data_IF_835133178553
#
_entry.id   IF_835133178553
#
_cell.length_a   1.000
_cell.length_b   1.000
_cell.length_c   1.000
_cell.angle_alpha   90.00
_cell.angle_beta   90.00
_cell.angle_gamma   90.00
#
_symmetry.space_group_name_H-M   'P 1'
#
loop_
_entity.id
_entity.type
_entity.pdbx_description
1 polymer ?
#
# COMPACT_ATOMS: atom_id res chain seq x y z
N UNK A 1 15.29 -28.81 2.80
CA UNK A 1 14.71 -28.73 1.84
C UNK A 1 15.01 -28.25 1.04
N UNK A 2 15.03 -28.10 -0.36
CA UNK A 2 15.56 -27.76 -1.55
C UNK A 2 14.81 -26.21 -1.54
N UNK A 3 15.94 -25.14 -1.86
CA UNK A 3 15.67 -23.79 -2.22
C UNK A 3 15.19 -23.58 -3.35
N UNK A 4 14.05 -22.99 -3.61
CA UNK A 4 13.23 -22.25 -4.80
C UNK A 4 14.08 -21.67 -5.66
N UNK A 5 13.98 -21.75 -7.11
CA UNK A 5 14.69 -21.13 -8.01
C UNK A 5 14.78 -19.71 -7.92
N UNK A 6 16.19 -19.23 -8.52
CA UNK A 6 15.84 -17.57 -8.04
C UNK A 6 14.63 -16.84 -8.62
N UNK A 7 14.37 -17.53 -10.21
CA UNK A 7 12.83 -16.90 -10.53
C UNK A 7 11.70 -16.79 -9.73
N UNK A 8 11.67 -18.53 -9.26
CA UNK A 8 10.60 -18.38 -8.33
C UNK A 8 10.29 -17.43 -7.47
N UNK A 9 11.29 -17.21 -6.32
CA UNK A 9 11.50 -15.99 -5.72
C UNK A 9 11.60 -15.00 -6.12
N UNK A 10 11.95 -14.28 -7.41
CA UNK A 10 11.40 -13.02 -7.88
C UNK A 10 10.15 -13.10 -8.25
N UNK A 11 9.52 -13.69 -9.12
CA UNK A 11 7.73 -13.51 -8.81
C UNK A 11 7.00 -13.66 -7.45
N UNK A 12 7.78 -14.38 -6.39
CA UNK A 12 7.15 -14.27 -5.13
C UNK A 12 7.24 -12.84 -4.94
N UNK A 13 8.28 -12.33 -4.88
CA UNK A 13 8.77 -10.69 -4.37
C UNK A 13 7.74 -9.85 -4.64
N UNK A 14 7.21 -10.14 -6.30
CA UNK A 14 6.99 -9.18 -7.32
C UNK A 14 5.65 -9.35 -7.09
N UNK A 15 5.05 -10.58 -6.46
CA UNK A 15 3.48 -11.05 -6.49
C UNK A 15 3.14 -11.70 -7.46
N UNK A 16 3.47 -12.07 -8.43
CA UNK A 16 3.37 -12.48 -9.98
C UNK A 16 3.43 -13.99 -9.74
N UNK A 17 3.45 -14.80 -8.65
CA UNK A 17 4.02 -16.43 -8.54
C UNK A 17 2.30 -17.06 -8.90
N UNK A 18 2.50 -18.37 -9.26
CA UNK A 18 1.25 -19.11 -9.45
C UNK A 18 1.07 -20.02 -8.06
N UNK A 19 -0.02 -20.30 -7.92
CA UNK A 19 -0.22 -21.35 -7.15
C UNK A 19 1.00 -22.41 -6.10
N UNK A 20 1.46 -23.07 -7.16
CA UNK A 20 2.20 -24.23 -6.61
C UNK A 20 3.51 -23.74 -6.47
N UNK A 21 4.23 -22.28 -7.21
CA UNK A 21 5.17 -21.96 -6.11
C UNK A 21 5.05 -21.09 -5.37
N UNK A 22 3.92 -20.16 -4.87
CA UNK A 22 3.48 -19.55 -3.35
C UNK A 22 4.14 -20.92 -2.50
N UNK A 23 3.42 -21.86 -2.56
CA UNK A 23 3.24 -23.20 -1.62
C UNK A 23 4.98 -23.63 -1.49
N UNK A 24 5.62 -23.67 -2.72
CA UNK A 24 6.77 -24.04 -2.95
C UNK A 24 7.91 -22.93 -2.18
N UNK A 25 7.42 -21.66 -2.23
CA UNK A 25 8.22 -20.53 -1.34
C UNK A 25 7.92 -20.87 0.46
N UNK A 26 6.65 -20.70 0.61
CA UNK A 26 5.72 -21.13 2.30
C UNK A 26 6.55 -22.29 2.38
N UNK A 27 6.42 -23.02 2.05
CA UNK A 27 7.59 -24.26 2.87
C UNK A 27 8.85 -24.39 2.56
N UNK A 28 9.56 -23.55 2.02
CA UNK A 28 10.97 -23.40 2.20
C UNK A 28 11.11 -22.46 3.26
N UNK A 29 10.56 -21.36 3.49
CA UNK A 29 10.27 -20.18 4.47
C UNK A 29 10.04 -20.83 5.96
N UNK A 30 9.13 -21.84 5.60
CA UNK A 30 8.19 -22.83 7.33
C UNK A 30 9.59 -23.64 7.67
N UNK A 31 10.72 -23.84 7.05
CA UNK A 31 11.70 -24.69 6.99
C UNK A 31 12.63 -24.14 7.92
N UNK A 32 12.96 -23.08 7.98
CA UNK A 32 14.05 -22.46 8.98
C UNK A 32 13.85 -21.33 9.03
N UNK A 33 14.48 -19.86 10.06
CA UNK A 33 14.60 -18.65 10.93
C UNK A 33 15.50 -18.32 9.27
N UNK A 34 16.72 -18.93 9.30
CA UNK A 34 17.40 -18.33 8.10
C UNK A 34 17.11 -18.44 6.98
N UNK A 35 15.94 -19.29 6.33
CA UNK A 35 15.38 -19.01 5.16
C UNK A 35 14.09 -17.78 4.84
N UNK A 36 13.65 -17.42 6.11
CA UNK A 36 13.22 -16.10 6.40
C UNK A 36 13.59 -15.05 6.08
N UNK A 37 15.23 -14.81 6.83
CA UNK A 37 16.19 -13.95 6.44
C UNK A 37 16.60 -13.49 5.38
N UNK A 38 17.01 -14.87 4.61
CA UNK A 38 17.34 -14.79 3.69
C UNK A 38 15.99 -14.31 2.22
N UNK A 39 14.97 -14.35 2.54
CA UNK A 39 14.19 -13.63 1.69
C UNK A 39 14.08 -12.57 2.21
N UNK A 40 14.38 -12.46 3.17
CA UNK A 40 14.09 -10.40 3.32
C UNK A 40 15.21 -9.63 3.02
N UNK A 41 16.42 -10.14 2.69
CA UNK A 41 17.45 -9.95 2.38
C UNK A 41 17.24 -9.85 0.91
N UNK A 42 16.73 -10.82 -0.02
CA UNK A 42 16.32 -10.35 -1.41
C UNK A 42 15.27 -9.52 -1.78
N UNK A 43 14.21 -9.44 -0.84
CA UNK A 43 13.45 -8.09 -1.00
C UNK A 43 14.27 -7.07 -0.89
N UNK A 44 15.20 -6.73 -0.31
CA UNK A 44 15.34 -5.39 0.22
C UNK A 44 16.41 -5.17 -0.87
N UNK A 45 16.90 -6.48 -1.39
CA UNK A 45 18.40 -6.16 -2.42
C UNK A 45 17.20 -5.75 -4.04
N UNK A 46 15.82 -5.74 -4.32
CA UNK A 46 15.08 -6.37 -5.34
C UNK A 46 14.37 -4.73 -5.25
N UNK A 47 14.09 -4.18 -3.66
CA UNK A 47 13.37 -3.27 -3.53
C UNK A 47 14.49 -1.90 -4.35
N UNK A 48 15.43 -2.01 -3.87
CA UNK A 48 16.96 -1.33 -4.32
C UNK A 48 17.28 -1.54 -5.73
N UNK A 49 16.97 -1.96 -6.18
CA UNK A 49 17.16 -2.01 -7.81
C UNK A 49 15.99 -1.59 -8.54
N UNK A 50 14.91 -1.94 -8.26
CA UNK A 50 13.65 -1.81 -8.70
C UNK A 50 13.77 -0.16 -8.71
N UNK A 51 13.97 0.42 -7.89
CA UNK A 51 14.20 1.98 -7.96
C UNK A 51 15.42 2.71 -8.74
N UNK A 52 15.99 2.09 -9.25
CA UNK A 52 17.05 2.33 -10.54
C UNK A 52 16.91 1.61 -11.72
N UNK A 53 16.08 2.13 -12.39
CA UNK A 53 15.34 1.54 -13.70
C UNK A 53 15.83 2.50 -14.29
N UNK A 54 17.44 2.18 -15.11
CA UNK A 54 18.73 2.92 -15.87
C UNK A 54 18.02 2.52 -17.01
N UNK A 55 17.51 3.32 -18.10
CA UNK A 55 17.06 2.56 -19.52
C UNK A 55 17.95 2.39 -20.49
N UNK A 56 17.55 0.99 -20.73
CA UNK A 56 18.85 0.25 -21.71
C UNK A 56 19.55 1.03 -22.92
N UNK A 57 19.11 2.21 -23.24
CA UNK A 57 19.98 3.25 -23.85
C UNK A 57 21.43 3.62 -23.48
N UNK A 58 20.93 3.99 -21.76
CA UNK A 58 22.16 4.48 -20.86
C UNK A 58 23.27 3.77 -20.84
N UNK A 59 22.67 2.21 -20.55
CA UNK A 59 23.31 0.78 -20.67
C UNK A 59 24.33 0.61 -21.63
N UNK A 60 24.29 1.06 -22.95
CA UNK A 60 24.43 0.90 -24.09
C UNK A 60 25.87 2.41 -24.18
N UNK A 61 25.58 3.14 -24.08
CA UNK A 61 26.51 4.36 -23.66
C UNK A 61 27.64 4.24 -23.11
N UNK A 62 27.43 3.55 -22.08
CA UNK A 62 28.06 3.32 -20.67
C UNK A 62 29.50 2.34 -20.78
N UNK A 63 28.70 1.23 -21.73
CA UNK A 63 29.77 -0.05 -22.59
C UNK A 63 30.66 0.53 -23.31
N UNK A 64 30.08 1.33 -24.47
CA UNK A 64 30.94 1.92 -25.41
C UNK A 64 32.28 3.13 -25.02
N UNK A 65 31.85 3.64 -24.76
CA UNK A 65 32.51 4.53 -23.55
C UNK A 65 33.68 3.86 -23.03
N UNK A 66 33.70 2.59 -22.33
CA UNK A 66 34.73 1.41 -21.64
C UNK A 66 35.47 0.98 -22.62
N UNK A 67 35.08 1.01 -24.11
CA UNK A 67 35.90 0.29 -24.83
C UNK A 67 36.80 0.85 -25.94
N UNK A 68 36.33 2.10 -25.88
CA UNK A 68 37.30 3.48 -26.51
C UNK A 68 38.32 3.84 -25.71
N UNK A 69 38.55 3.58 -24.24
CA UNK A 69 39.19 4.08 -23.66
C UNK A 69 40.53 2.74 -23.18
N UNK A 70 40.45 1.55 -23.57
CA UNK A 70 41.25 0.31 -23.72
C UNK A 70 42.33 0.39 -25.18
N UNK A 71 41.75 0.56 -26.18
CA UNK A 71 42.88 1.34 -26.93
C UNK A 71 43.89 2.15 -26.64
N UNK A 72 43.25 2.80 -26.27
CA UNK A 72 45.15 4.21 -25.69
C UNK A 72 45.37 3.92 -24.84
N UNK A 73 45.48 2.49 -24.11
CA UNK A 73 46.37 2.31 -23.49
C UNK A 73 47.92 2.02 -23.14
N UNK A 74 48.08 1.17 -24.53
CA UNK A 74 49.36 0.95 -25.69
C UNK A 74 50.37 1.74 -25.56
N UNK A 75 50.20 2.59 -25.79
CA UNK A 75 51.29 3.61 -26.41
C UNK A 75 52.12 4.71 -25.16
N UNK A 76 52.21 4.30 -24.12
CA UNK A 76 52.85 5.53 -23.41
C UNK A 76 53.58 4.70 -21.78
N UNK A 77 54.48 3.53 -21.98
CA UNK A 77 54.85 2.64 -21.58
C UNK A 77 56.19 3.91 -20.56
N UNK A 78 56.76 4.58 -20.72
CA UNK A 78 57.75 5.24 -21.01
C UNK A 78 58.20 6.25 -20.25
N UNK A 79 56.44 6.95 -19.55
CA UNK A 79 56.14 8.22 -18.30
C UNK A 79 55.70 7.44 -17.50
N UNK A 80 55.21 6.16 -17.05
CA UNK A 80 54.90 5.83 -15.76
C UNK A 80 55.54 5.71 -14.88
N UNK A 81 57.34 5.66 -15.38
CA UNK A 81 57.84 4.88 -13.75
C UNK A 81 58.17 6.00 -13.15
N UNK A 82 57.81 7.25 -13.43
CA UNK A 82 58.02 8.88 -12.65
C UNK A 82 56.55 8.61 -12.01
N UNK A 83 55.25 8.53 -12.56
CA UNK A 83 54.15 8.50 -11.89
C UNK A 83 53.68 8.03 -10.65
N UNK A 84 54.32 6.48 -10.59
CA UNK A 84 54.18 5.47 -9.87
C UNK A 84 55.07 5.94 -8.45
N UNK A 85 55.59 6.76 -8.68
CA UNK A 85 55.89 7.37 -7.16
C UNK A 85 55.05 8.13 -6.37
N UNK A 86 54.72 9.17 -7.17
CA UNK A 86 53.99 9.93 -6.79
C UNK A 86 52.25 9.50 -6.57
N UNK A 87 52.06 8.27 -7.36
CA UNK A 87 50.61 7.99 -7.07
C UNK A 87 50.52 6.99 -5.94
N UNK A 88 51.32 6.22 -4.95
CA UNK A 88 51.60 5.33 -4.01
C UNK A 88 51.56 6.60 -3.45
N UNK A 89 51.81 7.86 -2.72
CA UNK A 89 51.52 8.92 -1.91
C UNK A 89 50.44 9.06 -1.93
N UNK A 90 49.74 9.61 -3.58
CA UNK A 90 48.32 9.98 -3.84
C UNK A 90 47.00 8.63 -3.28
N UNK A 91 47.11 7.31 -2.77
CA UNK A 91 46.79 6.59 -2.76
C UNK A 91 46.88 6.31 -1.09
N UNK A 92 47.76 6.51 -0.77
CA UNK A 92 48.15 6.39 0.60
C UNK A 92 46.75 8.17 0.98
N UNK A 93 47.04 9.08 0.31
CA UNK A 93 46.28 10.32 1.01
C UNK A 93 44.92 9.92 0.96
N UNK A 94 44.30 8.78 -0.66
CA UNK A 94 42.74 8.60 -0.99
C UNK A 94 42.45 7.76 0.19
N UNK A 95 43.39 6.92 0.62
CA UNK A 95 43.01 5.92 1.40
C UNK A 95 42.94 6.02 3.32
N UNK A 96 43.87 7.46 3.17
CA UNK A 96 43.42 8.11 4.56
C UNK A 96 42.61 9.11 4.46
N UNK A 97 42.01 9.86 3.45
CA UNK A 97 41.07 10.43 3.42
C UNK A 97 39.50 9.77 3.20
N UNK A 98 39.81 8.55 2.47
CA UNK A 98 38.73 7.58 2.42
C UNK A 98 38.52 6.98 3.91
N UNK A 99 39.83 6.28 4.56
CA UNK A 99 39.30 5.77 6.49
C UNK A 99 38.82 7.05 7.19
N UNK A 100 39.10 8.10 7.11
CA UNK A 100 38.97 9.34 7.98
C UNK A 100 37.35 9.57 7.12
N UNK A 101 37.19 9.70 6.28
CA UNK A 101 35.47 10.38 5.49
C UNK A 101 34.42 8.85 5.80
N UNK A 102 35.51 7.31 6.22
CA UNK A 102 34.55 5.98 6.56
C UNK A 102 34.27 6.69 8.01
N UNK A 103 35.41 6.22 9.23
CA UNK A 103 35.19 6.66 10.44
C UNK A 103 35.08 8.07 11.05
N UNK A 104 34.72 9.29 10.10
CA UNK A 104 34.05 10.31 10.50
C UNK A 104 32.67 11.06 9.78
N UNK A 105 31.91 9.91 9.34
CA UNK A 105 30.96 10.65 9.06
C UNK A 105 30.50 9.81 7.94
N UNK A 106 31.08 8.56 6.51
CA UNK A 106 31.27 7.92 5.71
C UNK A 106 29.66 6.98 6.13
N UNK A 107 29.16 6.43 7.13
CA UNK A 107 29.18 5.24 8.24
C UNK A 107 27.45 5.45 8.37
N UNK A 108 27.40 7.19 8.52
CA UNK A 108 26.01 7.24 8.35
C UNK A 108 25.13 7.56 7.02
N UNK A 109 25.61 7.54 5.88
CA UNK A 109 25.31 7.39 4.40
C UNK A 109 24.93 5.81 4.30
N UNK A 110 25.76 5.03 4.89
CA UNK A 110 24.83 3.45 4.60
C UNK A 110 23.71 3.53 5.67
N UNK A 111 22.68 3.97 5.20
CA UNK A 111 21.83 4.01 5.69
C UNK A 111 20.40 2.80 6.07
N UNK A 112 21.18 1.86 6.58
CA UNK A 112 20.11 1.18 7.41
C UNK A 112 18.97 1.84 7.66
N UNK A 113 17.98 1.50 6.66
CA UNK A 113 16.76 2.37 7.31
C UNK A 113 15.97 1.33 8.23
N UNK A 114 16.08 1.99 9.45
CA UNK A 114 15.59 1.26 10.47
C UNK A 114 13.87 1.15 9.52
N UNK A 115 12.73 -0.04 9.87
CA UNK A 115 11.78 -0.11 9.87
C UNK A 115 10.95 -0.42 11.11
N UNK A 116 9.98 -0.27 11.22
CA UNK A 116 9.26 -0.20 12.38
C UNK A 116 7.64 -0.83 11.73
N UNK A 117 7.45 -2.12 12.43
CA UNK A 117 5.99 -2.40 11.99
C UNK A 117 4.96 -2.38 13.30
N UNK A 118 3.62 -1.64 12.73
CA UNK A 118 2.74 -1.54 13.36
C UNK A 118 1.75 -2.89 13.16
N UNK A 119 0.76 -3.43 13.98
CA UNK A 119 0.32 -4.27 14.47
C UNK A 119 -1.08 -3.94 14.90
N UNK A 120 -2.14 -3.92 14.40
CA UNK A 120 -3.50 -3.97 14.97
C UNK A 120 -3.95 -5.18 15.33
N UNK A 121 -4.54 -5.54 16.67
CA UNK A 121 -5.31 -6.94 16.87
C UNK A 121 -6.18 -7.55 16.25
N UNK A 122 -6.36 -8.70 16.81
CA UNK A 122 -7.54 -9.47 15.75
C UNK A 122 -9.04 -9.07 16.05
N UNK A 123 -9.21 -7.88 16.79
CA UNK A 123 -10.49 -7.54 17.00
C UNK A 123 -10.49 -5.98 17.13
N UNK A 124 -9.22 -5.21 17.31
CA UNK A 124 -9.62 -3.79 17.09
C UNK A 124 -8.59 -2.87 16.46
N UNK A 125 -8.95 -2.14 15.71
CA UNK A 125 -8.29 -0.87 15.10
C UNK A 125 -7.14 -0.14 15.67
N UNK A 126 -6.13 0.05 15.01
CA UNK A 126 -5.20 0.18 15.26
C UNK A 126 -4.74 2.11 14.91
N UNK A 127 -4.69 3.28 15.36
CA UNK A 127 -4.05 4.04 15.10
C UNK A 127 -2.29 4.46 15.17
N UNK A 128 -2.11 4.98 13.93
CA UNK A 128 -0.16 5.03 13.61
C UNK A 128 -0.23 6.56 13.65
N UNK A 129 0.17 7.61 13.72
CA UNK A 129 1.09 8.61 13.12
C UNK A 129 2.44 8.50 12.74
N UNK A 130 2.77 8.70 11.17
CA UNK A 130 4.16 8.86 11.01
C UNK A 130 4.92 9.70 10.35
N UNK A 131 5.97 9.63 10.34
CA UNK A 131 7.00 11.27 10.25
C UNK A 131 6.67 12.34 9.51
N UNK A 132 6.01 11.97 8.69
CA UNK A 132 5.59 13.16 8.15
C UNK A 132 4.17 13.61 8.49
N UNK A 133 3.52 13.56 9.90
CA UNK A 133 2.14 13.49 10.18
C UNK A 133 1.32 13.20 9.63
N UNK A 134 1.23 12.03 8.43
CA UNK A 134 0.41 11.05 7.58
C UNK A 134 0.41 9.83 8.90
N UNK A 135 -1.91 10.27 8.95
CA UNK A 135 -2.18 9.05 9.89
C UNK A 135 -2.50 8.06 9.54
N UNK A 136 -2.52 6.69 9.94
CA UNK A 136 -3.27 5.49 9.41
C UNK A 136 -3.77 4.66 10.39
N UNK A 137 -5.09 4.18 10.38
CA UNK A 137 -5.69 3.64 11.06
C UNK A 137 -5.88 1.83 10.20
N UNK A 138 -5.25 0.97 10.70
CA UNK A 138 -5.23 0.19 10.43
C UNK A 138 -6.35 -0.63 11.10
N UNK A 139 -7.04 -1.51 10.09
CA UNK A 139 -8.53 -2.56 10.65
C UNK A 139 -7.98 -3.33 11.21
N UNK A 140 -8.51 -4.00 11.93
CA UNK A 140 -8.02 -5.79 12.83
C UNK A 140 -7.32 -6.71 11.96
N UNK A 141 -6.72 -7.05 12.30
CA UNK A 141 -5.98 -8.02 12.04
C UNK A 141 -4.87 -7.32 10.92
N UNK A 142 -4.61 -6.33 10.46
CA UNK A 142 -3.84 -5.64 9.91
C UNK A 142 -2.58 -4.78 10.23
N UNK A 143 -1.27 -5.16 9.05
CA UNK A 143 -0.30 -4.51 9.50
C UNK A 143 0.08 -3.32 8.80
N UNK A 144 1.48 -2.57 9.17
CA UNK A 144 2.13 -1.97 8.30
C UNK A 144 3.38 -1.77 8.47
N UNK A 145 4.01 -1.56 7.58
CA UNK A 145 6.04 -1.66 7.95
C UNK A 145 6.00 -0.20 7.28
N UNK A 146 6.84 0.29 7.80
CA UNK A 146 7.28 1.44 7.51
C UNK A 146 8.81 2.16 7.98
N UNK A 147 9.60 2.64 7.38
CA UNK A 147 10.52 3.57 7.77
C UNK A 147 10.39 4.92 8.88
N UNK A 148 11.41 4.53 10.22
CA UNK A 148 11.36 5.48 10.95
C UNK A 148 11.92 7.47 10.35
N UNK A 149 12.52 7.07 9.32
CA UNK A 149 12.83 7.96 8.29
C UNK A 149 12.45 7.60 6.89
N UNK A 150 11.44 8.92 6.51
CA UNK A 150 11.40 8.88 4.66
C UNK A 150 12.55 9.27 4.10
N UNK A 151 12.27 8.80 2.92
CA UNK A 151 13.17 8.90 1.83
C UNK A 151 13.06 10.25 1.26
N UNK A 152 13.90 10.97 0.96
CA UNK A 152 14.04 12.28 -0.03
C UNK A 152 13.28 12.59 -1.33
N UNK A 153 13.65 10.83 -2.20
CA UNK A 153 12.71 10.83 -2.99
C UNK A 153 11.41 10.64 -3.06
N UNK A 154 11.22 9.46 -1.39
CA UNK A 154 9.55 9.26 -1.87
C UNK A 154 9.29 8.94 -0.32
N UNK A 155 7.73 8.50 0.57
CA UNK A 155 7.89 8.14 1.48
C UNK A 155 7.13 6.70 0.88
N UNK A 156 7.58 5.67 1.33
CA UNK A 156 6.82 4.25 0.96
C UNK A 156 6.75 3.52 2.11
N UNK A 157 5.58 3.02 2.05
CA UNK A 157 4.98 2.18 3.31
C UNK A 157 4.65 0.76 3.00
N UNK A 158 4.45 -0.47 3.61
CA UNK A 158 4.04 -1.64 3.18
C UNK A 158 2.65 -1.71 3.92
N UNK A 159 1.19 -2.31 3.10
CA UNK A 159 0.11 -2.71 4.20
C UNK A 159 -0.15 -3.75 3.98
N UNK A 160 -0.52 -4.66 5.16
CA UNK A 160 -1.07 -6.19 5.03
C UNK A 160 -2.46 -6.09 5.67
N UNK A 161 -3.42 -6.10 5.53
CA UNK A 161 -4.71 -6.08 5.34
C UNK A 161 -5.61 -4.80 5.15
N UNK A 162 -6.07 -4.08 5.74
CA UNK A 162 -6.69 -2.67 5.21
C UNK A 162 -6.25 -1.99 6.02
N UNK A 163 -6.50 -0.21 5.55
CA UNK A 163 -5.79 0.68 5.96
C UNK A 163 -6.57 1.78 5.80
N UNK A 164 -6.70 2.79 6.66
CA UNK A 164 -7.52 3.93 6.24
C UNK A 164 -6.05 5.16 6.05
N UNK A 165 -6.03 5.74 5.24
CA UNK A 165 -4.77 6.66 4.92
C UNK A 165 -5.74 8.36 4.93
N UNK A 166 -4.79 9.18 6.16
CA UNK A 166 -5.06 10.90 5.78
C UNK A 166 -3.94 11.07 5.87
N UNK A 167 -3.01 11.17 4.62
CA UNK A 167 -1.84 11.59 3.79
C UNK A 167 -1.55 13.01 4.09
N UNK A 168 -0.50 13.27 4.80
CA UNK A 168 0.23 14.46 4.66
C UNK A 168 0.02 15.49 3.67
N UNK A 169 -0.29 16.21 2.95
CA UNK A 169 0.06 16.89 1.17
C UNK A 169 1.62 17.24 1.70
N UNK A 170 2.33 16.73 0.54
CA UNK A 170 3.61 16.76 -0.13
C UNK A 170 3.45 16.11 -1.60
N UNK A 171 3.82 17.76 -2.14
CA UNK A 171 4.40 17.54 -3.63
C UNK A 171 5.37 16.70 -4.49
N UNK A 172 6.40 17.43 -3.30
CA UNK A 172 7.45 17.01 -3.75
C UNK A 172 8.12 15.55 -3.47
N UNK A 173 7.35 14.62 -2.36
CA UNK A 173 7.29 13.62 -1.72
C UNK A 173 6.43 12.70 -2.05
N UNK A 174 6.31 12.17 -3.29
CA UNK A 174 5.14 10.71 -3.51
C UNK A 174 4.77 10.05 -2.44
N UNK A 175 4.17 9.89 -1.60
CA UNK A 175 3.67 8.62 -0.25
C UNK A 175 3.08 7.80 -1.84
N UNK A 176 3.83 6.41 -1.06
CA UNK A 176 3.30 5.21 -1.61
C UNK A 176 3.26 4.19 -0.34
N UNK A 177 1.93 3.48 -0.68
CA UNK A 177 1.68 2.39 -0.41
C UNK A 177 1.26 1.24 -0.74
N UNK A 178 2.47 0.26 -0.91
CA UNK A 178 2.87 -1.23 -1.45
C UNK A 178 1.67 -2.00 -0.66
N UNK A 179 0.70 -2.57 -1.23
CA UNK A 179 -0.37 -3.86 -1.11
C UNK A 179 0.04 -4.95 -1.45
N UNK A 180 0.99 -6.33 -1.38
CA UNK A 180 1.20 -7.09 -2.32
C UNK A 180 1.98 -6.75 -3.77
N UNK A 181 0.56 -7.31 -5.25
CA UNK A 181 1.57 -6.34 -6.07
C UNK A 181 1.10 -5.20 -6.52
N UNK A 182 0.16 -4.84 -5.78
CA UNK A 182 -0.68 -3.25 -5.86
C UNK A 182 0.16 -2.16 -5.03
N UNK A 183 0.59 -1.06 -5.82
CA UNK A 183 1.20 -0.07 -5.10
C UNK A 183 -0.03 1.82 -5.62
N UNK A 184 -0.60 2.16 -4.38
CA UNK A 184 -1.27 2.84 -4.45
C UNK A 184 -0.48 4.22 -4.69
N UNK A 185 -0.21 5.02 -5.11
CA UNK A 185 0.50 6.79 -5.02
C UNK A 185 -0.22 7.24 -5.27
N UNK A 186 0.09 8.60 -4.19
CA UNK A 186 -0.67 9.60 -3.56
C UNK A 186 0.67 11.10 -3.38
N UNK A 187 0.13 12.18 -3.16
CA UNK A 187 0.44 13.41 -2.73
C UNK A 187 0.10 14.28 -1.46
N UNK A 188 -0.90 13.73 -1.21
CA UNK A 188 -1.89 14.22 0.29
C UNK A 188 -2.89 13.73 -0.44
N UNK A 189 -3.78 12.79 0.28
CA UNK A 189 -5.22 12.02 0.06
C UNK A 189 -5.49 11.37 1.31
N UNK A 190 -6.85 11.31 1.24
CA UNK A 190 -7.97 10.29 1.89
C UNK A 190 -8.37 9.44 1.21
N UNK A 191 -7.89 8.14 1.80
CA UNK A 191 -8.15 6.71 0.90
C UNK A 191 -8.30 5.62 1.61
N UNK A 192 -8.79 4.41 1.61
CA UNK A 192 -8.96 3.63 2.08
C UNK A 192 -8.12 2.30 1.51
N UNK A 193 -7.56 1.67 1.52
CA UNK A 193 -6.61 0.30 0.67
C UNK A 193 -6.63 -0.71 1.88
N UNK A 194 -7.79 -1.55 1.12
CA UNK A 194 -7.98 -3.18 1.34
C UNK A 194 -7.31 -4.28 0.81
N UNK A 195 -6.01 -4.84 1.31
CA UNK A 195 -5.75 -5.78 0.45
C UNK A 195 -5.84 -7.34 0.94
N UNK A 196 -6.91 -7.80 0.16
CA UNK A 196 -7.29 -9.58 0.72
C UNK A 196 -6.38 -10.43 -0.13
N UNK A 197 -5.37 -10.91 0.53
CA UNK A 197 -4.47 -11.80 0.02
C UNK A 197 -5.16 -13.29 -0.66
N UNK A 198 -6.33 -13.88 0.29
CA UNK A 198 -6.21 -14.99 0.06
C UNK A 198 -7.33 -15.07 -0.53
N UNK A 199 -8.22 -13.73 -0.90
CA UNK A 199 -9.14 -13.76 -2.53
C UNK A 199 -8.20 -13.34 -3.98
N UNK A 200 -6.86 -12.78 -3.46
CA UNK A 200 -6.32 -12.21 -4.55
C UNK A 200 -6.23 -10.63 -4.93
N UNK A 201 -7.33 -9.97 -4.31
CA UNK A 201 -8.41 -8.89 -4.54
C UNK A 201 -7.30 -8.06 -3.88
N UNK A 202 -7.36 -6.47 -4.29
CA UNK A 202 -6.66 -5.13 -3.93
C UNK A 202 -8.36 -4.58 -4.09
N UNK A 203 -8.68 -3.46 -3.22
CA UNK A 203 -9.74 -2.42 -3.15
C UNK A 203 -9.18 -1.13 -2.54
N UNK A 204 -9.23 0.26 -3.31
CA UNK A 204 -8.78 1.37 -3.00
C UNK A 204 -10.13 2.11 -3.53
N UNK A 205 -10.38 2.80 -2.32
CA UNK A 205 -11.61 3.63 -1.96
C UNK A 205 -11.16 5.33 -2.13
N UNK A 206 -11.15 6.51 -2.93
CA UNK A 206 -10.99 7.90 -2.75
C UNK A 206 -11.96 8.40 -2.58
N UNK A 207 -11.48 9.20 -0.83
CA UNK A 207 -12.59 9.89 -0.50
C UNK A 207 -12.15 11.39 -0.78
N UNK A 208 -10.89 11.79 -0.86
CA UNK A 208 -10.18 13.29 -1.20
C UNK A 208 -9.00 13.23 -1.96
N UNK A 209 -8.76 13.98 -2.94
CA UNK A 209 -7.57 14.51 -3.73
C UNK A 209 -7.67 13.33 -5.12
N UNK A 210 -6.44 12.82 -5.04
CA UNK A 210 -5.94 11.73 -6.32
C UNK A 210 -5.40 11.03 -5.90
N UNK A 211 -5.68 9.52 -6.53
CA UNK A 211 -4.47 8.60 -6.23
C UNK A 211 -4.44 7.68 -7.69
N UNK A 212 -3.10 7.44 -7.52
CA UNK A 212 -2.51 6.42 -9.27
C UNK A 212 -2.48 5.11 -8.30
N UNK A 213 -2.91 4.21 -9.07
CA UNK A 213 -3.44 2.75 -8.69
C UNK A 213 -2.65 2.04 -9.66
N UNK A 214 -1.22 1.52 -9.37
CA UNK A 214 -0.45 0.52 -10.57
C UNK A 214 -0.26 -1.10 -9.81
N UNK A 215 -0.75 -2.08 -11.04
CA UNK A 215 -0.83 -3.39 -10.60
C UNK A 215 0.26 -3.57 -10.99
N UNK A 216 1.41 -4.31 -10.83
CA UNK A 216 2.74 -4.77 -11.07
C UNK A 216 2.86 -6.11 -12.10
N UNK A 217 1.32 -6.92 -11.98
CA UNK A 217 1.99 -8.02 -12.71
C UNK A 217 1.20 -7.92 -14.29
N UNK A 218 0.81 -7.40 -14.44
CA UNK A 218 0.16 -6.60 -16.03
C UNK A 218 0.52 -5.43 -16.78
N UNK A 219 1.30 -4.75 -15.60
CA UNK A 219 1.78 -3.01 -15.97
C UNK A 219 0.74 -2.21 -15.56
N UNK A 220 -0.70 -2.35 -15.51
CA UNK A 220 -2.06 -1.90 -15.07
C UNK A 220 -1.59 -0.83 -14.45
N UNK A 221 -2.46 0.34 -14.59
CA UNK A 221 -2.40 1.83 -14.42
C UNK A 221 -3.79 2.43 -14.56
N UNK A 222 -4.21 3.25 -13.20
CA UNK A 222 -5.13 3.88 -13.17
C UNK A 222 -5.25 5.19 -12.53
N UNK A 223 -5.64 6.10 -12.89
CA UNK A 223 -6.10 7.20 -11.78
C UNK A 223 -7.50 7.37 -11.40
N UNK A 224 -7.54 7.17 -9.57
CA UNK A 224 -8.93 7.51 -9.43
C UNK A 224 -9.66 9.05 -9.07
N UNK A 225 -10.84 9.23 -9.38
CA UNK A 225 -11.39 10.38 -9.03
C UNK A 225 -12.23 10.48 -7.32
N UNK A 226 -12.06 11.32 -6.54
CA UNK A 226 -12.96 11.19 -5.27
C UNK A 226 -14.33 10.52 -5.99
N UNK A 227 -14.92 9.91 -4.96
CA UNK A 227 -16.23 8.74 -5.39
C UNK A 227 -15.80 7.57 -6.12
N UNK A 228 -14.63 7.51 -6.53
CA UNK A 228 -14.54 6.34 -7.13
C UNK A 228 -13.78 5.00 -6.14
N UNK A 229 -13.92 3.81 -7.17
CA UNK A 229 -13.50 2.67 -6.02
C UNK A 229 -12.29 2.25 -7.38
N UNK A 230 -11.62 1.80 -7.16
CA UNK A 230 -10.85 0.81 -7.78
C UNK A 230 -10.97 -0.63 -7.35
N UNK A 231 -11.12 -2.38 -7.99
CA UNK A 231 -10.80 -3.52 -7.56
C UNK A 231 -9.82 -4.17 -8.87
N UNK A 232 -8.58 -4.34 -7.65
CA UNK A 232 -7.73 -4.86 -8.56
C UNK A 232 -7.67 -6.35 -8.35
N UNK A 233 -8.31 -7.05 -9.32
CA UNK A 233 -7.89 -8.84 -9.16
C UNK A 233 -6.37 -9.01 -9.70
N UNK A 234 -5.40 -8.62 -9.35
CA UNK A 234 -4.04 -9.23 -9.31
C UNK A 234 -3.96 -11.21 -9.04
N UNK A 235 -4.65 -11.62 -9.50
CA UNK A 235 -5.09 -13.61 -10.37
C UNK A 235 -5.11 -12.81 -11.59
N UNK A 236 -5.29 -12.27 -12.58
CA UNK A 236 -5.94 -11.80 -13.54
C UNK A 236 -5.37 -10.53 -14.35
N UNK A 237 -4.62 -10.03 -12.77
CA UNK A 237 -4.05 -8.61 -13.50
C UNK A 237 -5.31 -7.51 -14.16
N UNK A 238 -6.23 -7.13 -13.84
CA UNK A 238 -7.40 -6.94 -14.19
C UNK A 238 -8.20 -5.85 -13.08
N UNK A 239 -8.24 -4.52 -13.56
CA UNK A 239 -8.54 -3.20 -12.55
C UNK A 239 -9.48 -2.70 -13.66
N UNK A 240 -10.92 -2.48 -12.28
CA UNK A 240 -11.77 -2.28 -13.01
C UNK A 240 -12.50 -1.44 -11.65
N UNK A 241 -12.62 0.14 -12.55
CA UNK A 241 -13.05 1.67 -11.77
C UNK A 241 -14.56 1.33 -11.70
N UNK A 242 -15.02 1.79 -10.53
CA UNK A 242 -16.92 2.52 -10.01
C UNK A 242 -16.80 3.14 -9.16
N UNK A 243 -18.10 3.96 -9.64
CA UNK A 243 -18.40 4.60 -8.59
C UNK A 243 -18.85 4.40 -7.42
N UNK A 244 -19.03 4.77 -6.11
CA UNK A 244 -19.05 3.82 -5.28
C UNK A 244 -19.49 4.96 -4.32
N UNK A 245 -20.13 4.53 -2.81
CA UNK A 245 -20.31 5.11 -2.01
C UNK A 245 -18.94 5.20 -1.14
N UNK A 246 -17.96 5.17 -1.43
CA UNK A 246 -16.81 5.30 -0.72
C UNK A 246 -16.45 5.28 0.84
N UNK A 247 -17.72 6.64 1.18
CA UNK A 247 -17.37 6.76 3.16
C UNK A 247 -18.08 5.70 3.26
N UNK A 248 -18.63 4.64 2.81
CA UNK A 248 -19.02 3.52 3.23
C UNK A 248 -17.88 2.55 4.10
N UNK A 249 -16.86 2.40 2.70
CA UNK A 249 -15.47 1.78 2.72
C UNK A 249 -15.01 1.99 4.57
N UNK A 250 -15.30 3.39 4.91
CA UNK A 250 -14.57 4.02 6.01
C UNK A 250 -15.07 4.02 7.74
N UNK A 251 -16.19 3.38 7.41
CA UNK A 251 -17.08 2.83 8.48
C UNK A 251 -16.93 2.66 9.22
N UNK A 252 -15.92 1.31 9.63
CA UNK A 252 -15.18 0.36 10.35
C UNK A 252 -13.98 1.57 11.07
N UNK A 253 -13.15 2.56 11.04
CA UNK A 253 -12.46 3.51 11.13
C UNK A 253 -12.95 4.42 12.51
N UNK A 254 -13.66 5.44 11.87
CA UNK A 254 -14.97 6.49 12.25
C UNK A 254 -16.28 5.52 13.05
N UNK A 255 -16.61 4.77 12.96
CA UNK A 255 -18.12 4.27 13.41
C UNK A 255 -18.86 4.89 13.04
N UNK A 256 -19.32 5.76 11.63
CA UNK A 256 -20.03 6.48 11.40
C UNK A 256 -20.55 6.26 9.99
N UNK A 257 -21.72 5.85 10.12
CA UNK A 257 -22.61 6.02 8.91
C UNK A 257 -22.98 6.85 8.07
N UNK A 258 -22.27 7.36 6.98
CA UNK A 258 -22.48 8.53 6.50
C UNK A 258 -23.92 8.68 5.90
N UNK A 259 -25.09 9.83 5.39
CA UNK A 259 -26.49 9.55 4.27
C UNK A 259 -26.43 10.97 4.04
N UNK A 260 -26.18 11.27 2.65
CA UNK A 260 -26.34 12.23 1.97
C UNK A 260 -27.35 12.41 1.06
N UNK A 261 -28.45 13.12 0.84
CA UNK A 261 -29.43 12.35 0.40
C UNK A 261 -30.32 11.90 0.46
N UNK A 262 -30.36 10.68 1.10
CA UNK A 262 -30.51 9.27 1.04
C UNK A 262 -32.15 9.53 1.33
N UNK A 263 -32.80 8.81 0.31
CA UNK A 263 -34.36 8.24 1.13
C UNK A 263 -34.58 6.82 1.77
N UNK A 264 -35.33 6.09 2.29
CA UNK A 264 -35.49 5.62 2.93
C UNK A 264 -34.98 4.47 2.50
N UNK A 265 -35.35 3.83 1.60
CA UNK A 265 -34.60 2.84 0.57
C UNK A 265 -33.22 2.78 0.30
N UNK A 266 -32.84 3.71 0.21
CA UNK A 266 -30.91 3.92 0.20
C UNK A 266 -30.68 3.60 1.66
N UNK A 267 -30.96 4.21 2.61
CA UNK A 267 -30.76 4.25 4.05
C UNK A 267 -30.85 2.48 4.31
N UNK A 268 -32.02 1.91 4.07
CA UNK A 268 -32.50 0.34 3.96
C UNK A 268 -30.75 -0.29 3.27
N UNK A 269 -30.87 -0.05 2.04
CA UNK A 269 -29.90 -1.13 1.40
C UNK A 269 -28.62 -0.33 2.24
N UNK A 270 -28.13 0.53 2.86
CA UNK A 270 -27.13 0.62 2.94
C UNK A 270 -26.49 -0.07 4.70
N UNK A 271 -27.95 -0.05 5.28
CA UNK A 271 -28.26 -1.02 6.29
C UNK A 271 -27.87 -2.70 6.21
N UNK A 272 -28.54 -3.22 4.87
CA UNK A 272 -28.51 -4.51 4.34
C UNK A 272 -26.78 -4.73 4.13
N UNK A 273 -25.93 -3.95 3.90
CA UNK A 273 -24.90 -4.27 3.65
C UNK A 273 -24.01 -4.10 4.49
N UNK A 274 -23.97 -3.22 5.49
CA UNK A 274 -23.37 -3.30 6.70
C UNK A 274 -23.33 -3.65 7.71
N UNK A 275 -24.48 -4.43 7.76
CA UNK A 275 -25.23 -5.54 9.43
C UNK A 275 -25.54 -6.90 8.21
N UNK A 276 -25.44 -7.13 7.19
CA UNK A 276 -25.30 -8.61 6.47
C UNK A 276 -26.98 -9.00 6.70
N UNK A 277 -27.82 -8.32 6.60
CA UNK A 277 -29.45 -8.84 7.24
C UNK A 277 -30.35 -7.96 6.48
N UNK A 278 -31.56 -8.75 6.34
CA UNK A 278 -32.60 -8.27 5.02
C UNK A 278 -33.42 -7.36 5.51
N UNK A 279 -33.81 -5.44 5.14
CA UNK A 279 -34.51 -4.81 5.61
C UNK A 279 -35.48 -4.73 4.33
N UNK A 280 -36.62 -4.21 4.86
CA UNK A 280 -37.87 -4.50 3.66
C UNK A 280 -38.34 -3.11 3.83
N UNK A 281 -38.62 -2.08 3.12
CA UNK A 281 -39.21 -0.80 3.20
C UNK A 281 -40.59 -1.45 2.60
N UNK A 282 -41.32 -0.51 3.38
CA UNK A 282 -43.01 -0.28 3.33
C UNK A 282 -42.88 0.44 1.70
N UNK A 283 -44.25 0.16 0.76
CA UNK A 283 -44.31 0.57 -0.38
C UNK A 283 -45.27 2.30 0.53
N UNK A 284 -46.00 2.12 1.08
CA UNK A 284 -46.37 3.26 1.57
C UNK A 284 -45.31 4.40 2.11
N UNK A 285 -44.30 4.07 2.56
CA UNK A 285 -43.17 5.20 2.46
C UNK A 285 -42.64 5.95 1.27
N UNK A 286 -42.81 7.48 1.45
CA UNK A 286 -42.99 7.96 0.65
C UNK A 286 -41.17 8.87 0.26
N UNK A 287 -40.85 8.00 -0.75
CA UNK A 287 -39.34 8.39 -1.17
C UNK A 287 -39.43 10.18 -1.75
N UNK A 288 -39.91 10.42 -1.69
CA UNK A 288 -39.36 12.33 -2.07
C UNK A 288 -39.18 13.04 -0.78
N UNK A 289 -38.70 12.31 0.00
CA UNK A 289 -38.02 12.84 1.38
C UNK A 289 -36.80 12.08 1.53
N UNK A 290 -35.78 13.17 1.40
CA UNK A 290 -34.38 12.50 1.47
C UNK A 290 -33.61 13.24 3.04
N UNK A 291 -32.57 12.50 3.51
CA UNK A 291 -32.08 12.92 4.59
C UNK A 291 -30.71 12.90 4.43
N UNK A 292 -29.66 13.96 5.26
CA UNK A 292 -28.66 14.21 5.33
C UNK A 292 -28.29 13.94 6.92
N UNK A 293 -27.09 13.35 6.96
CA UNK A 293 -26.44 13.37 9.00
C UNK A 293 -25.33 11.94 8.52
N UNK A 294 -25.61 11.62 9.82
CA UNK A 294 -24.34 10.57 10.48
C UNK A 294 -25.38 9.83 11.33
N UNK A 295 -25.20 8.62 11.10
CA UNK A 295 -25.70 7.66 12.31
C UNK A 295 -24.40 6.76 12.93
N UNK A 296 -24.08 6.70 14.39
CA UNK A 296 -22.72 5.68 15.33
C UNK A 296 -23.52 4.18 14.56
N UNK A 297 -22.35 3.65 13.54
CA UNK A 297 -22.33 2.72 13.41
C UNK A 297 -22.42 2.25 15.03
N UNK A 298 -23.03 0.98 15.52
CA UNK A 298 -22.99 0.11 16.80
C UNK A 298 -23.47 -1.48 16.40
N UNK A 299 -22.58 -2.02 17.40
CA UNK A 299 -22.36 -3.29 17.29
C UNK A 299 -24.18 -4.72 16.66
N UNK A 300 -24.62 -3.84 17.52
CA UNK A 300 -26.32 -4.11 16.94
C UNK A 300 -27.15 -3.38 16.18
N UNK A 301 -27.32 -3.18 15.30
CA UNK A 301 -28.33 -2.93 14.43
C UNK A 301 -29.91 -2.17 14.44
N UNK A 302 -30.16 -3.14 15.88
CA UNK A 302 -31.47 -2.22 16.51
C UNK A 302 -31.13 -0.90 17.20
N UNK A 303 -29.99 -1.11 17.62
CA UNK A 303 -29.60 0.10 18.51
C UNK A 303 -29.42 1.53 17.14
N UNK A 304 -28.97 1.06 15.92
CA UNK A 304 -29.29 1.97 14.67
C UNK A 304 -30.76 2.30 14.03
N UNK A 305 -31.51 1.21 14.22
CA UNK A 305 -32.81 1.28 13.72
C UNK A 305 -33.92 2.09 14.72
N UNK A 306 -33.28 2.07 16.03
CA UNK A 306 -33.43 3.01 16.80
C UNK A 306 -33.42 4.59 17.12
N UNK A 307 -32.01 4.78 16.37
CA UNK A 307 -31.58 6.08 16.62
C UNK A 307 -32.49 6.47 14.76
N UNK A 308 -32.51 5.79 14.11
CA UNK A 308 -33.48 5.92 12.96
C UNK A 308 -34.93 6.56 13.26
N UNK A 309 -35.52 5.59 14.03
CA UNK A 309 -36.63 5.91 14.54
C UNK A 309 -37.11 7.44 15.48
N UNK A 310 -36.20 7.39 15.87
CA UNK A 310 -35.87 8.79 16.37
C UNK A 310 -35.59 10.17 15.79
N UNK A 311 -35.25 9.92 14.33
CA UNK A 311 -34.67 10.68 13.71
C UNK A 311 -35.65 11.48 12.73
N UNK A 312 -36.30 10.21 11.78
CA UNK A 312 -37.15 10.19 11.04
C UNK A 312 -38.60 9.47 10.80
N UNK A 313 -39.55 9.67 10.49
CA UNK A 313 -40.86 9.87 10.60
C UNK A 313 -41.01 8.25 9.87
N UNK A 314 -40.56 7.12 10.31
CA UNK A 314 -40.02 5.85 10.48
C UNK A 314 -40.51 4.69 11.62
N UNK A 315 -40.98 3.73 11.52
CA UNK A 315 -41.09 2.81 12.54
C UNK A 315 -40.62 1.40 12.02
N UNK A 316 -40.28 0.75 13.03
CA UNK A 316 -39.75 -1.04 12.19
C UNK A 316 -40.35 -1.98 13.30
N UNK A 317 -40.05 -2.80 12.90
CA UNK A 317 -40.65 -4.57 12.85
C UNK A 317 -39.77 -5.39 12.40
N UNK A 318 -39.38 -6.44 13.45
CA UNK A 318 -38.70 -7.69 12.96
C UNK A 318 -39.55 -8.99 12.76
N UNK A 319 -39.74 -9.50 11.41
CA UNK A 319 -40.33 -11.29 11.19
C UNK A 319 -39.67 -11.76 10.42
N UNK A 320 -39.52 -13.23 10.55
CA UNK A 320 -39.00 -14.15 9.81
C UNK A 320 -37.31 -13.74 9.44
N UNK A 321 -36.67 -13.08 10.52
CA UNK A 321 -35.22 -12.90 10.22
C UNK A 321 -35.21 -11.71 9.77
N UNK A 322 -36.27 -10.96 8.86
CA UNK A 322 -35.93 -9.66 8.47
C UNK A 322 -36.57 -8.79 8.84
N UNK A 323 -36.05 -7.59 8.00
CA UNK A 323 -36.33 -5.91 9.09
C UNK A 323 -37.90 -5.65 8.41
N UNK A 324 -38.44 -4.71 8.39
CA UNK A 324 -39.48 -4.11 8.10
C UNK A 324 -39.67 -2.82 8.55
N UNK A 325 -39.16 -1.76 7.77
CA UNK A 325 -39.34 0.00 7.73
C UNK A 325 -40.67 0.07 7.27
N UNK A 326 -41.89 0.77 8.53
CA UNK A 326 -42.88 0.88 8.12
C UNK A 326 -43.05 2.50 8.53
N UNK A 327 -44.18 3.10 7.56
CA UNK A 327 -44.31 4.89 8.10
C UNK A 327 -44.50 4.60 9.65
N UNK A 328 -44.81 5.63 10.51
CA UNK A 328 -44.69 6.35 11.43
C UNK A 328 -46.20 6.14 12.03
#
# INVERSE_FOLDING_TARGET
MKRPDENVIMRFLTGCCSDQELEEVRDWISASEENVAELFRLEEMHRRLSGLSMSGREVEKALSGVHARIDRARSRRAVMARLMRYAAAAVVLVMMGAGMWLLGGGMERLGVTEYVVAKASASTPREVTLADSTRVWLNAGSSLRYPKKFDKAERRVELQGEGYFEVAKDRSRPFVVSGGPVDVKVLGTVFDFNVNSDRRIAEVSLMEGSVEVTEHCSSGKVMLLPGQKAFVDYGSGHITVRNADVRLDAVWHNRLIPFYNADVRHIAETLEKLYGVRVVVDDAIDDSHTYSGQIIHRNSIDSVLESLRNTIPVNYHKKNGKIYIVPD
#
